data_IF_269109490988
#
_entry.id   IF_269109490988
#
_cell.length_a   1.000
_cell.length_b   1.000
_cell.length_c   1.000
_cell.angle_alpha   90.00
_cell.angle_beta   90.00
_cell.angle_gamma   90.00
#
_symmetry.space_group_name_H-M   'P 1'
#
loop_
_entity.id
_entity.type
_entity.pdbx_description
1 polymer ?
#
# COMPACT_ATOMS: atom_id res chain seq x y z
N UNK A 1 -1.55 -9.50 -22.75
CA UNK A 1 -0.43 -8.77 -22.43
C UNK A 1 -0.28 -8.43 -21.22
N UNK A 2 0.70 -8.32 -20.38
CA UNK A 2 0.89 -7.68 -19.05
C UNK A 2 1.00 -6.36 -18.65
N UNK A 3 1.50 -5.95 -19.85
CA UNK A 3 0.95 -4.66 -19.69
C UNK A 3 -0.12 -4.09 -20.44
N UNK A 4 -1.12 -3.91 -20.48
CA UNK A 4 -2.58 -3.89 -21.37
C UNK A 4 -3.30 -4.75 -19.69
N UNK A 5 -2.90 -5.39 -18.90
CA UNK A 5 -3.42 -6.06 -17.83
C UNK A 5 -3.41 -5.07 -16.30
N UNK A 6 -1.79 -4.68 -16.71
CA UNK A 6 -1.66 -3.40 -15.87
C UNK A 6 -1.97 -2.11 -16.06
N UNK A 7 -2.38 -1.74 -17.08
CA UNK A 7 -3.38 -0.82 -17.74
C UNK A 7 -4.83 -0.91 -16.88
N UNK A 8 -5.72 -1.72 -17.31
CA UNK A 8 -6.73 -2.29 -16.85
C UNK A 8 -7.08 -2.16 -14.86
N UNK A 9 -6.25 -3.05 -14.61
CA UNK A 9 -5.97 -2.93 -13.33
C UNK A 9 -5.57 -1.03 -12.51
N UNK A 10 -4.33 -0.51 -13.15
CA UNK A 10 -4.76 0.54 -12.76
C UNK A 10 -6.41 1.67 -12.89
N UNK A 11 -6.96 1.75 -13.60
CA UNK A 11 -8.34 2.13 -13.89
C UNK A 11 -9.03 1.62 -12.73
N UNK A 12 -9.57 0.39 -12.60
CA UNK A 12 -10.28 -0.42 -12.03
C UNK A 12 -10.01 0.10 -10.56
N UNK A 13 -8.87 0.31 -10.31
CA UNK A 13 -8.34 0.87 -8.97
C UNK A 13 -8.39 2.31 -8.89
N UNK A 14 -8.45 3.27 -9.67
CA UNK A 14 -8.76 4.64 -9.45
C UNK A 14 -10.15 4.83 -9.54
N UNK A 15 -11.32 3.88 -10.65
CA UNK A 15 -12.57 4.32 -10.38
C UNK A 15 -12.97 3.44 -9.08
N UNK A 16 -12.32 2.50 -8.77
CA UNK A 16 -13.04 2.41 -6.81
C UNK A 16 -12.81 3.34 -6.07
N UNK A 17 -11.45 4.32 -6.49
CA UNK A 17 -11.32 5.18 -5.18
C UNK A 17 -12.42 6.29 -5.79
N UNK A 18 -12.49 6.82 -6.94
CA UNK A 18 -13.89 7.61 -6.80
C UNK A 18 -14.71 7.92 -6.55
N UNK A 19 -15.60 6.45 -6.75
CA UNK A 19 -16.42 6.02 -6.39
C UNK A 19 -16.79 5.31 -4.68
N UNK A 20 -16.26 5.63 -3.88
CA UNK A 20 -16.03 5.51 -2.78
C UNK A 20 -17.56 6.49 -2.34
N UNK A 21 -18.06 5.74 -1.50
CA UNK A 21 -19.29 6.56 -0.86
C UNK A 21 -19.33 7.22 0.19
N UNK A 22 -19.72 8.68 0.24
CA UNK A 22 -19.78 9.41 1.10
C UNK A 22 -20.31 9.09 2.50
N UNK A 23 -19.41 9.13 3.29
CA UNK A 23 -19.58 7.99 5.02
C UNK A 23 -19.63 8.98 5.79
N UNK A 24 -20.98 9.34 6.23
CA UNK A 24 -21.41 10.75 7.38
C UNK A 24 -20.60 10.14 8.72
N UNK A 25 -19.97 8.94 8.88
CA UNK A 25 -19.51 8.67 9.79
C UNK A 25 -17.87 8.94 9.96
N UNK A 26 -17.50 10.49 10.47
CA UNK A 26 -16.52 10.97 10.63
C UNK A 26 -15.26 9.77 11.15
N UNK A 27 -15.49 8.51 11.84
CA UNK A 27 -14.36 7.89 12.36
C UNK A 27 -13.94 6.71 11.48
N UNK A 28 -15.36 6.07 10.67
CA UNK A 28 -15.17 5.52 9.63
C UNK A 28 -14.93 6.17 7.94
N UNK A 29 -15.10 7.27 8.14
CA UNK A 29 -14.30 7.94 7.15
C UNK A 29 -12.93 7.90 7.05
N UNK A 30 -12.98 8.56 8.16
CA UNK A 30 -10.67 8.53 8.14
C UNK A 30 -10.56 7.26 8.55
N UNK A 31 -11.10 6.03 8.53
CA UNK A 31 -10.44 4.95 8.48
C UNK A 31 -10.31 3.98 7.42
N UNK A 32 -11.77 4.72 6.36
CA UNK A 32 -11.32 4.46 4.51
C UNK A 32 -10.54 5.32 3.93
N UNK A 33 -10.80 6.17 4.20
CA UNK A 33 -9.22 7.32 4.01
C UNK A 33 -7.49 7.24 4.05
N UNK A 34 -7.72 6.56 5.37
CA UNK A 34 -5.94 6.41 5.58
C UNK A 34 -5.89 4.66 5.04
N UNK A 35 -6.69 3.90 4.60
CA UNK A 35 -6.69 2.71 4.60
C UNK A 35 -6.41 2.69 2.68
N UNK A 36 -6.95 3.57 1.91
CA UNK A 36 -6.68 4.29 0.65
C UNK A 36 -5.08 4.42 0.25
N UNK A 37 -4.64 5.53 1.24
CA UNK A 37 -3.73 6.34 1.51
C UNK A 37 -2.49 5.00 1.63
N UNK A 38 -2.34 4.42 2.11
CA UNK A 38 -1.58 3.08 2.39
C UNK A 38 -1.67 2.41 1.23
N UNK A 39 -2.18 2.09 0.59
CA UNK A 39 -2.69 1.34 -0.48
C UNK A 39 -1.81 1.66 -1.39
N UNK A 40 -2.23 3.64 -1.87
CA UNK A 40 -1.46 4.77 -2.95
C UNK A 40 0.03 4.60 -2.75
N UNK A 41 0.61 5.12 -1.35
CA UNK A 41 1.93 4.51 -1.14
C UNK A 41 2.38 3.07 -1.14
N UNK A 42 1.80 2.31 -1.30
CA UNK A 42 2.69 1.21 -1.43
C UNK A 42 2.79 1.09 -3.05
N UNK A 43 1.57 1.03 -3.85
CA UNK A 43 2.08 1.43 -5.14
C UNK A 43 2.92 2.12 -6.20
N UNK A 44 3.18 3.67 -5.13
CA UNK A 44 3.60 4.51 -5.67
C UNK A 44 5.03 4.24 -5.41
N UNK A 45 5.36 3.58 -4.35
CA UNK A 45 7.11 2.85 -4.06
C UNK A 45 7.22 1.40 -4.70
N UNK A 46 6.47 0.74 -5.18
CA UNK A 46 6.46 -0.33 -6.22
C UNK A 46 7.09 0.34 -7.65
N UNK A 47 6.23 1.55 -8.39
CA UNK A 47 6.56 1.87 -9.31
C UNK A 47 7.85 2.99 -9.55
N UNK A 48 8.05 3.98 -8.47
CA UNK A 48 9.51 4.65 -8.17
C UNK A 48 10.34 3.68 -8.17
N UNK A 49 10.51 2.56 -7.78
CA UNK A 49 11.78 1.23 -7.89
C UNK A 49 11.64 0.82 -8.71
N UNK A 50 10.44 0.47 -9.63
CA UNK A 50 10.32 -0.09 -11.09
C UNK A 50 10.97 0.80 -12.32
N UNK A 51 10.83 2.26 -11.69
CA UNK A 51 11.08 3.21 -12.76
C UNK A 51 13.08 3.34 -12.86
N UNK A 52 13.25 3.28 -11.85
CA UNK A 52 14.80 3.86 -11.28
C UNK A 52 15.53 2.50 -11.56
N UNK A 53 14.83 1.60 -11.84
CA UNK A 53 15.59 -0.02 -11.85
C UNK A 53 15.46 0.23 -13.56
N UNK A 54 14.83 0.49 -14.50
CA UNK A 54 14.09 0.85 -16.06
C UNK A 54 15.09 1.96 -16.37
N UNK A 55 15.50 2.94 -15.49
CA UNK A 55 16.52 4.05 -16.21
C UNK A 55 17.97 2.91 -16.01
N UNK A 56 18.48 2.60 -15.41
CA UNK A 56 19.39 1.63 -15.38
C UNK A 56 19.80 0.77 -16.16
N UNK A 57 18.54 -0.13 -16.44
CA UNK A 57 18.54 -0.88 -17.19
C UNK A 57 18.86 -0.34 -18.56
N UNK A 58 18.82 1.04 -18.91
CA UNK A 58 18.54 1.74 -19.79
C UNK A 58 20.07 1.57 -20.10
N UNK A 59 21.16 1.64 -19.43
CA UNK A 59 22.46 2.23 -19.35
C UNK A 59 23.16 0.44 -19.84
N UNK A 60 22.48 -0.48 -19.77
CA UNK A 60 23.29 -1.75 -19.11
C UNK A 60 24.28 -2.08 -20.72
N UNK A 61 25.28 -2.52 -20.73
CA UNK A 61 25.70 -3.10 -21.77
C UNK A 61 26.78 -4.18 -21.78
N UNK A 62 25.96 -5.40 -20.61
CA UNK A 62 26.32 -6.25 -20.23
C UNK A 62 25.12 -7.24 -19.50
N UNK A 63 25.27 -8.49 -20.22
CA UNK A 63 24.66 -9.21 -19.47
C UNK A 63 24.26 -9.71 -17.84
N UNK A 64 25.95 -8.54 -17.48
CA UNK A 64 25.74 -9.19 -16.17
C UNK A 64 25.19 -7.37 -15.28
N UNK A 65 25.58 -6.94 -16.09
CA UNK A 65 24.18 -5.56 -16.04
C UNK A 65 22.83 -5.53 -15.54
N UNK A 66 22.36 -6.08 -16.86
CA UNK A 66 20.81 -6.46 -16.62
C UNK A 66 20.57 -7.46 -15.41
N UNK A 67 21.58 -8.22 -15.32
CA UNK A 67 21.49 -10.19 -14.19
C UNK A 67 21.61 -8.77 -12.67
N UNK A 68 22.60 -8.26 -12.33
CA UNK A 68 22.97 -6.97 -11.51
C UNK A 68 21.52 -6.16 -10.81
N UNK A 69 21.19 -5.55 -12.05
CA UNK A 69 19.85 -4.96 -12.17
C UNK A 69 18.92 -5.09 -11.62
N UNK A 70 18.61 -6.33 -12.11
CA UNK A 70 17.46 -7.36 -11.77
C UNK A 70 17.58 -7.83 -10.57
N UNK A 71 18.58 -8.56 -9.86
CA UNK A 71 18.86 -9.01 -8.55
C UNK A 71 18.80 -7.77 -7.15
N UNK A 72 19.19 -6.59 -7.79
CA UNK A 72 18.93 -5.21 -6.76
C UNK A 72 17.61 -4.99 -6.86
N UNK A 73 16.58 -4.48 -7.71
CA UNK A 73 14.95 -4.09 -7.88
C UNK A 73 14.77 -5.36 -7.04
N UNK A 74 14.24 -6.58 -7.48
CA UNK A 74 14.37 -7.81 -6.08
C UNK A 74 14.24 -7.65 -5.09
N UNK A 75 15.65 -7.40 -4.56
CA UNK A 75 15.79 -6.91 -2.81
C UNK A 75 15.03 -5.73 -2.60
N UNK A 76 14.78 -4.59 -3.25
CA UNK A 76 14.48 -3.63 -3.33
C UNK A 76 12.76 -3.29 -2.95
N UNK A 77 12.23 -3.86 -3.65
CA UNK A 77 10.90 -4.52 -3.45
C UNK A 77 10.69 -5.39 -2.60
N UNK A 78 11.11 -6.56 -2.28
CA UNK A 78 11.17 -7.26 -0.93
C UNK A 78 10.90 -6.58 0.37
N UNK A 79 12.17 -5.78 0.00
CA UNK A 79 12.73 -4.95 1.44
C UNK A 79 11.16 -3.79 1.68
N UNK A 80 11.08 -2.62 0.65
CA UNK A 80 9.77 -1.77 0.76
C UNK A 80 8.47 -2.19 0.88
N UNK A 81 8.05 -3.55 0.38
CA UNK A 81 7.18 -4.47 0.46
C UNK A 81 6.78 -5.00 2.19
N UNK A 82 8.07 -5.80 2.73
CA UNK A 82 7.95 -5.65 4.05
C UNK A 82 8.07 -4.93 5.16
N UNK A 83 8.31 -3.81 5.17
CA UNK A 83 8.10 -2.49 5.43
C UNK A 83 7.02 -2.22 5.75
N UNK A 84 6.51 -2.18 4.08
CA UNK A 84 4.68 -1.89 4.26
C UNK A 84 3.61 -2.53 5.03
N UNK A 85 3.91 -3.92 4.68
CA UNK A 85 3.50 -4.77 5.39
C UNK A 85 3.48 -4.64 7.20
N UNK A 86 4.46 -4.23 7.48
CA UNK A 86 4.82 -4.06 9.18
C UNK A 86 3.98 -2.43 9.17
N UNK A 87 3.53 -1.77 8.21
CA UNK A 87 3.14 -0.31 8.55
C UNK A 87 1.62 -0.46 8.58
N UNK A 88 1.53 -1.51 7.85
CA UNK A 88 -0.18 -1.41 7.78
C UNK A 88 -0.73 -2.60 9.05
N UNK A 89 0.29 -3.47 9.51
CA UNK A 89 -0.01 -4.69 10.57
C UNK A 89 -0.38 -3.86 11.64
N UNK A 90 0.70 -2.36 11.80
CA UNK A 90 0.78 -1.87 12.94
C UNK A 90 -0.69 -0.67 13.42
N UNK A 91 -0.70 -0.05 11.70
CA UNK A 91 -1.64 0.97 12.01
C UNK A 91 -2.86 -0.25 12.28
N UNK A 92 -3.08 -1.34 11.45
CA UNK A 92 -4.28 -1.63 11.76
C UNK A 92 -4.54 -2.39 13.23
N UNK A 93 -3.28 -2.84 13.48
CA UNK A 93 -3.29 -3.10 15.48
C UNK A 93 -3.93 -1.70 16.43
N UNK A 94 -3.57 -0.67 15.58
CA UNK A 94 -3.88 0.80 15.91
C UNK A 94 -4.89 0.75 16.42
N UNK A 95 -5.67 0.98 15.21
CA UNK A 95 -7.25 0.60 14.94
C UNK A 95 -7.92 -0.30 16.13
N UNK A 96 -7.64 -1.10 16.13
CA UNK A 96 -7.99 -2.28 17.01
C UNK A 96 -7.94 -1.95 18.59
N UNK A 97 -6.76 -1.03 18.95
CA UNK A 97 -6.47 -1.03 20.47
C UNK A 97 -7.88 0.66 20.56
N UNK A 98 -7.86 1.31 19.65
CA UNK A 98 -8.66 2.53 19.39
C UNK A 98 -10.27 2.20 19.96
N UNK A 99 -10.82 0.96 19.13
CA UNK A 99 -12.24 0.79 19.08
C UNK A 99 -12.16 -0.19 20.22
N UNK A 100 -11.60 -0.60 20.78
CA UNK A 100 -11.26 -1.39 22.22
C UNK A 100 -11.73 -0.77 23.39
N UNK A 101 -11.22 0.39 23.31
CA UNK A 101 -10.64 1.73 24.40
C UNK A 101 -12.05 2.33 24.11
N UNK A 102 -12.77 2.44 23.28
CA UNK A 102 -13.80 3.21 22.65
C UNK A 102 -15.06 2.22 23.25
N UNK A 103 -15.23 0.63 22.83
CA UNK A 103 -16.00 0.09 23.15
C UNK A 103 -16.28 0.48 24.83
N UNK A 104 -15.39 0.07 25.66
CA UNK A 104 -15.34 0.17 26.69
C UNK A 104 -15.28 1.36 27.77
N UNK A 105 -15.62 2.59 26.74
CA UNK A 105 -16.10 4.02 27.07
C UNK A 105 -17.62 3.97 26.75
N UNK A 106 -17.81 3.06 25.95
CA UNK A 106 -19.15 3.30 25.20
C UNK A 106 -20.54 2.42 25.43
N UNK A 107 -19.73 1.32 25.88
CA UNK A 107 -20.59 -0.02 25.89
C UNK A 107 -20.11 -0.15 27.12
N UNK A 108 -20.94 0.07 28.24
CA UNK A 108 -20.38 -0.22 29.96
C UNK A 108 -20.29 -1.83 30.08
N UNK A 109 -18.66 -1.86 29.84
CA UNK A 109 -18.06 -3.39 29.89
C UNK A 109 -17.07 -2.94 30.98
N UNK A 110 -17.65 -2.30 32.03
CA UNK A 110 -17.58 -2.35 33.06
C UNK A 110 -18.29 -3.07 34.30
N UNK A 111 -18.14 -4.65 33.74
CA UNK A 111 -18.48 -5.44 34.37
C UNK A 111 -17.18 -5.88 35.74
N UNK A 112 -16.78 -6.00 36.62
CA UNK A 112 -16.30 -6.07 37.74
C UNK A 112 -15.09 -7.75 37.63
#
# INVERSE_FOLDING_TARGET
>A
MPYKEFQENWKILSDLIDQLPQIKDEQIATLVKRYIEQNIIILNDVFHTSIENLKKLQNAKTANDVICTQARFTNEISKKLSLSAQRFLNASLGHIADYNEWLKSHCDLATD
#
